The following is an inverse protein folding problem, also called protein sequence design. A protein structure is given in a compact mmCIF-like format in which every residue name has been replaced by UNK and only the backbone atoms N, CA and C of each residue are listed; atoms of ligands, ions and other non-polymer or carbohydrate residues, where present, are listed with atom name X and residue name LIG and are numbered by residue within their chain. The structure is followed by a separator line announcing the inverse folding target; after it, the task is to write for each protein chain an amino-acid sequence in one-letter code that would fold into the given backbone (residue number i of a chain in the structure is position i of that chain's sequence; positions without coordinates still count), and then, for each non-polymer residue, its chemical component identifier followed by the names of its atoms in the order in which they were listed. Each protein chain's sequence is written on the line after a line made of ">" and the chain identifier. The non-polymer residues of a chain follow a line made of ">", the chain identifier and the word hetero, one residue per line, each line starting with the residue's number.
data_IF_002472677511
#
_entry.id   IF_002472677511
#
_cell.length_a   1.000
_cell.length_b   1.000
_cell.length_c   1.000
_cell.angle_alpha   90.00
_cell.angle_beta   90.00
_cell.angle_gamma   90.00
#
_symmetry.space_group_name_H-M   'P 1'
#
loop_
_entity.id
_entity.type
_entity.pdbx_description
1 polymer ?
#
# COMPACT_ATOMS: atom_id res chain seq x y z
N UNK A 1 -17.61 0.14 8.36
CA UNK A 1 -16.98 0.93 7.57
C UNK A 1 -16.45 2.28 7.28
N UNK A 2 -15.28 2.67 6.71
CA UNK A 2 -14.96 4.12 7.34
C UNK A 2 -15.56 5.11 6.18
N UNK A 3 -15.75 6.31 7.07
CA UNK A 3 -16.82 7.52 6.13
C UNK A 3 -15.48 7.68 5.07
N UNK A 4 -16.42 8.10 3.83
CA UNK A 4 -15.78 8.67 2.44
C UNK A 4 -14.52 9.63 2.83
N UNK A 5 -15.08 10.72 3.67
CA UNK A 5 -14.17 11.98 3.83
C UNK A 5 -12.92 11.38 4.83
N UNK A 6 -12.73 10.41 5.13
CA UNK A 6 -11.85 10.25 6.29
C UNK A 6 -10.84 9.80 5.61
N UNK A 7 -11.25 8.73 4.26
CA UNK A 7 -10.07 7.97 3.30
C UNK A 7 -9.28 8.55 2.62
N UNK A 8 -8.80 10.08 2.45
CA UNK A 8 -7.80 10.43 2.64
C UNK A 8 -6.52 10.64 3.32
N UNK A 9 -6.69 10.03 4.78
CA UNK A 9 -6.01 10.30 5.65
C UNK A 9 -5.45 9.02 5.62
N UNK A 10 -5.83 7.80 5.21
CA UNK A 10 -5.07 6.83 5.26
C UNK A 10 -3.86 7.53 4.02
N UNK A 11 -3.85 8.32 2.66
CA UNK A 11 -3.28 8.59 1.44
C UNK A 11 -2.12 9.48 2.12
N UNK A 12 -2.24 10.27 3.26
CA UNK A 12 -1.64 11.15 3.66
C UNK A 12 -0.47 10.23 4.86
N UNK A 13 -0.84 9.60 5.23
CA UNK A 13 0.11 8.42 6.00
C UNK A 13 1.90 7.73 5.59
N UNK A 14 3.00 8.84 5.57
CA UNK A 14 4.00 7.81 4.84
C UNK A 14 4.07 6.38 5.26
N UNK A 15 3.65 5.52 6.80
CA UNK A 15 3.43 4.34 7.20
C UNK A 15 2.86 3.56 6.46
N UNK A 16 1.69 4.43 6.05
CA UNK A 16 0.20 3.91 5.07
C UNK A 16 1.12 3.29 3.84
N UNK A 17 1.81 4.05 2.99
CA UNK A 17 2.80 3.71 1.88
C UNK A 17 3.65 2.60 2.16
N UNK A 18 4.37 2.82 3.13
CA UNK A 18 5.16 1.87 3.50
C UNK A 18 4.97 0.39 4.04
N UNK A 19 3.30 0.26 4.60
CA UNK A 19 2.86 -1.11 4.87
C UNK A 19 2.24 -1.94 3.28
N UNK A 20 1.94 -0.79 2.67
CA UNK A 20 1.88 -1.05 0.89
C UNK A 20 2.64 -1.64 0.02
N UNK A 21 3.70 -0.87 0.39
CA UNK A 21 4.48 -1.42 -0.24
C UNK A 21 5.39 -2.71 0.11
N UNK A 22 5.70 -3.25 1.33
CA UNK A 22 6.19 -4.12 1.91
C UNK A 22 5.61 -5.21 1.46
N UNK A 23 3.89 -5.20 1.89
CA UNK A 23 3.17 -6.61 1.38
C UNK A 23 3.09 -6.37 -0.10
N UNK A 24 2.94 -5.36 -0.57
CA UNK A 24 2.78 -5.85 -2.45
C UNK A 24 5.00 -6.08 -2.95
N UNK A 25 5.60 -6.49 -2.04
CA UNK A 25 6.97 -6.51 -2.90
C UNK A 25 7.46 -8.04 -2.05
N UNK A 26 6.96 -7.86 -1.09
CA UNK A 26 6.95 -9.39 -0.36
C UNK A 26 5.83 -10.82 -1.00
N UNK A 27 4.99 -10.01 -1.37
CA UNK A 27 3.65 -11.37 -1.39
C UNK A 27 3.08 -10.75 -2.88
N UNK A 28 3.16 -9.63 -3.09
CA UNK A 28 2.21 -8.80 -4.74
C UNK A 28 2.83 -9.90 -5.56
N UNK A 29 3.64 -10.52 -5.70
CA UNK A 29 4.53 -11.01 -6.92
C UNK A 29 4.44 -12.62 -6.76
N UNK A 30 4.03 -13.20 -5.91
CA UNK A 30 3.74 -14.31 -5.89
C UNK A 30 2.48 -15.19 -6.53
N UNK A 31 2.42 -16.03 -7.29
CA UNK A 31 1.61 -16.87 -8.20
C UNK A 31 1.15 -18.08 -6.81
N UNK A 32 0.63 -17.88 -6.22
CA UNK A 32 0.30 -19.15 -4.95
C UNK A 32 -1.10 -18.75 -4.47
N UNK A 33 -1.66 -19.97 -4.74
CA UNK A 33 -3.17 -20.30 -4.73
C UNK A 33 -3.17 -20.51 -3.05
N UNK A 34 -4.16 -19.46 -2.51
CA UNK A 34 -5.01 -19.59 -1.17
C UNK A 34 -6.09 -20.39 -1.04
N UNK A 35 -5.90 -21.59 -0.30
CA UNK A 35 -7.10 -22.61 0.31
C UNK A 35 -8.22 -21.37 1.50
N UNK A 36 -8.91 -20.78 0.72
CA UNK A 36 -9.95 -20.67 2.15
C UNK A 36 -10.93 -21.72 2.44
N UNK A 37 -10.97 -22.26 3.85
CA UNK A 37 -11.80 -23.00 4.26
C UNK A 37 -13.20 -22.18 4.31
N UNK A 38 -14.71 -23.15 3.12
CA UNK A 38 -15.46 -22.64 2.28
C UNK A 38 -15.77 -21.91 1.61
N UNK A 39 -14.83 -21.52 0.74
CA UNK A 39 -14.77 -20.36 -0.25
C UNK A 39 -13.97 -20.60 -1.67
N UNK A 40 -12.72 -22.02 -1.30
CA UNK A 40 -12.56 -22.50 -2.31
C UNK A 40 -11.01 -22.09 -2.67
N UNK A 41 -10.30 -22.52 -4.03
CA UNK A 41 -8.70 -22.11 -4.56
C UNK A 41 -9.15 -20.36 -4.90
N UNK A 42 -8.54 -19.59 -4.14
CA UNK A 42 -8.54 -18.10 -4.75
C UNK A 42 -6.76 -17.32 -5.53
N UNK A 43 -6.31 -17.16 -6.80
CA UNK A 43 -5.11 -16.63 -6.72
C UNK A 43 -4.71 -15.31 -5.23
N UNK A 44 -3.35 -15.18 -4.58
CA UNK A 44 -2.66 -14.87 -3.73
C UNK A 44 -3.42 -13.46 -3.78
N UNK A 45 -2.63 -12.48 -5.60
CA UNK A 45 -2.66 -11.85 -5.76
C UNK A 45 -4.01 -10.85 -5.88
N UNK A 46 -5.21 -11.88 -6.47
CA UNK A 46 -6.79 -11.59 -6.57
C UNK A 46 -7.46 -11.38 -5.14
N UNK A 47 -6.90 -12.08 -4.34
CA UNK A 47 -7.22 -11.90 -2.73
C UNK A 47 -6.36 -10.39 -2.29
N UNK A 48 -5.39 -9.91 -2.26
CA UNK A 48 -4.41 -8.93 -2.04
C UNK A 48 -5.45 -7.67 -2.58
N UNK A 49 -5.69 -7.53 -4.13
CA UNK A 49 -6.51 -6.61 -4.69
C UNK A 49 -8.34 -6.35 -4.22
N UNK A 50 -8.85 -7.57 -3.70
CA UNK A 50 -10.28 -8.01 -3.28
C UNK A 50 -10.42 -7.69 -2.20
N UNK A 51 -9.84 -7.96 -1.31
CA UNK A 51 -9.64 -7.53 0.56
C UNK A 51 -8.93 -6.73 0.52
N UNK A 52 -7.83 -6.47 0.70
CA UNK A 52 -6.96 -5.55 1.08
C UNK A 52 -6.51 -3.93 0.38
N UNK A 53 -7.07 -4.12 -1.21
CA UNK A 53 -6.58 -3.21 -2.17
C UNK A 53 -5.36 -2.93 -2.90
N UNK A 54 -3.94 -4.22 -2.68
CA UNK A 54 -3.11 -3.87 -2.42
C UNK A 54 -2.61 -4.74 -4.12
N UNK A 55 -1.67 -3.86 -4.92
CA UNK A 55 -1.54 -4.17 -6.02
C UNK A 55 -0.04 -4.16 -6.64
N UNK A 56 0.57 -4.89 -7.03
CA UNK A 56 2.38 -4.92 -7.10
C UNK A 56 2.47 -3.80 -8.39
N UNK A 57 1.22 -3.95 -9.23
CA UNK A 57 1.68 -2.44 -10.71
C UNK A 57 1.96 -1.53 -9.67
N UNK A 58 1.24 -1.03 -8.55
CA UNK A 58 1.14 0.33 -7.99
C UNK A 58 2.92 0.62 -7.54
N UNK A 59 3.41 -0.29 -7.29
CA UNK A 59 5.28 -0.39 -6.66
C UNK A 59 5.65 1.58 -7.22
N UNK A 60 6.04 1.64 -8.25
CA UNK A 60 5.96 3.07 -9.17
C UNK A 60 5.66 4.35 -8.24
N UNK A 61 4.10 4.26 -7.71
CA UNK A 61 3.66 5.19 -7.31
C UNK A 61 3.93 5.27 -5.62
N UNK A 62 4.49 4.04 -5.26
CA UNK A 62 4.25 3.67 -3.92
C UNK A 62 5.79 4.12 -3.63
N UNK A 63 7.06 4.12 -4.67
CA UNK A 63 8.25 4.68 -4.50
C UNK A 63 8.22 6.52 -4.62
N UNK A 64 7.49 6.69 -5.28
CA UNK A 64 7.15 8.15 -5.97
C UNK A 64 6.75 8.63 -4.55
N UNK A 65 6.06 8.26 -4.04
CA UNK A 65 5.35 8.84 -3.18
C UNK A 65 6.17 9.26 -1.59
N UNK A 66 7.58 7.72 -1.25
CA UNK A 66 7.88 7.94 -0.36
C UNK A 66 9.19 8.59 -0.84
N UNK A 67 9.61 9.42 -2.14
CA UNK A 67 10.39 10.12 -2.24
C UNK A 67 9.88 11.76 -1.85
N UNK A 68 8.54 12.17 -2.18
CA UNK A 68 7.52 13.53 -2.14
C UNK A 68 7.99 12.99 -0.69
N UNK A 69 7.99 12.17 0.20
CA UNK A 69 7.45 12.40 1.68
C UNK A 69 8.62 13.09 2.13
N UNK A 70 10.29 12.10 1.74
CA UNK A 70 11.35 12.69 2.04
C UNK A 70 12.14 14.23 1.64
N UNK A 71 11.40 14.71 0.75
CA UNK A 71 11.53 16.07 0.48
C UNK A 71 10.68 17.26 1.07
N UNK A 72 9.44 16.70 1.40
CA UNK A 72 8.81 17.36 2.09
C UNK A 72 9.49 17.21 3.61
N UNK A 73 9.54 16.23 4.07
CA UNK A 73 10.51 16.45 5.83
C UNK A 73 11.86 17.13 5.33
N UNK A 74 12.53 16.89 4.57
CA UNK A 74 13.69 17.89 4.21
C UNK A 74 13.64 19.42 4.17
N UNK A 75 12.61 19.78 3.20
CA UNK A 75 12.22 21.13 3.19
C UNK A 75 11.45 21.90 4.63
N UNK A 76 10.29 20.82 5.10
CA UNK A 76 10.25 21.64 6.71
C UNK A 76 11.16 21.73 7.34
N UNK A 77 12.14 20.90 7.57
CA UNK A 77 13.37 21.21 8.45
C UNK A 77 14.07 21.95 8.05
N UNK A 78 14.41 22.39 6.35
CA UNK A 78 15.62 23.43 6.12
C UNK A 78 14.14 24.63 6.36
N UNK A 79 13.22 24.83 6.55
CA UNK A 79 12.43 25.86 6.54
C UNK A 79 12.54 26.57 8.22
N UNK A 80 12.50 25.32 9.07
CA UNK A 80 12.17 25.73 10.35
C UNK A 80 13.56 25.62 10.99
N UNK A 81 15.09 26.21 10.60
CA UNK A 81 15.53 26.27 11.09
C UNK A 81 16.70 27.62 10.84
#
# INVERSE_FOLDING_TARGET
>A
QIPVWWRWYYWASPVAWTIYGLVSTQVGDKNTDLVIPGAGTIPLKMFLKQYFGFEHDFLPAIAVAHVLWCVLFFLVFAYAI
#
